data_IF_328529454383
#
_entry.id   IF_328529454383
#
_cell.length_a   1.000
_cell.length_b   1.000
_cell.length_c   1.000
_cell.angle_alpha   90.00
_cell.angle_beta   90.00
_cell.angle_gamma   90.00
#
_symmetry.space_group_name_H-M   'P 1'
#
loop_
_entity.id
_entity.type
_entity.pdbx_description
1 polymer ?
#
# COMPACT_ATOMS: atom_id res chain seq x y z
N UNK A 1 -0.26 2.10 -13.25
CA UNK A 1 -0.47 1.05 -13.20
C UNK A 1 -1.45 0.72 -12.14
N UNK A 2 -2.35 1.55 -11.76
CA UNK A 2 -3.64 1.84 -11.07
C UNK A 2 -4.22 2.78 -11.85
N UNK A 3 -6.13 2.10 -12.14
CA UNK A 3 -6.79 2.63 -13.13
C UNK A 3 -7.74 4.07 -11.89
N UNK A 4 -8.60 4.43 -12.60
CA UNK A 4 -9.81 5.70 -11.81
C UNK A 4 -11.07 4.91 -11.65
N UNK A 5 -11.72 4.75 -10.50
CA UNK A 5 -12.63 4.13 -10.40
C UNK A 5 -13.87 4.63 -10.86
N UNK A 6 -14.30 3.96 -11.79
CA UNK A 6 -15.41 4.41 -12.73
C UNK A 6 -17.21 4.31 -12.38
N UNK A 7 -16.47 2.67 -11.75
CA UNK A 7 -18.60 2.04 -11.47
C UNK A 7 -17.79 0.70 -10.21
N UNK A 8 -18.75 0.31 -9.41
CA UNK A 8 -18.73 -0.54 -8.78
C UNK A 8 -18.20 -2.02 -9.06
N UNK A 9 -18.89 -2.19 -10.46
CA UNK A 9 -18.53 -3.19 -11.31
C UNK A 9 -17.27 -3.38 -11.67
N UNK A 10 -16.66 -2.43 -12.31
CA UNK A 10 -15.29 -1.87 -12.47
C UNK A 10 -14.34 -2.01 -11.39
N UNK A 11 -14.80 -2.32 -10.08
CA UNK A 11 -13.84 -2.11 -9.08
C UNK A 11 -13.92 -3.67 -8.46
N UNK A 12 -15.10 -4.68 -8.63
CA UNK A 12 -15.46 -5.83 -7.68
C UNK A 12 -14.84 -6.66 -8.98
N UNK A 13 -15.01 -6.48 -10.06
CA UNK A 13 -15.47 -7.58 -11.05
C UNK A 13 -13.99 -7.52 -12.68
N UNK A 14 -13.47 -6.09 -12.36
CA UNK A 14 -12.51 -6.05 -13.36
C UNK A 14 -10.63 -6.54 -12.93
N UNK A 15 -10.08 -6.38 -14.06
CA UNK A 15 -9.20 -6.82 -14.32
C UNK A 15 -7.95 -6.34 -13.99
N UNK A 16 -8.42 -4.62 -13.48
CA UNK A 16 -7.29 -3.83 -13.44
C UNK A 16 -7.35 -3.30 -11.76
N UNK A 17 -5.67 -3.19 -10.68
CA UNK A 17 -5.86 -2.75 -9.72
C UNK A 17 -6.26 -1.14 -9.39
N UNK A 18 -7.50 -0.85 -8.69
CA UNK A 18 -8.05 0.59 -8.58
C UNK A 18 -7.84 0.77 -7.22
N UNK A 19 -7.02 0.78 -6.43
CA UNK A 19 -6.93 1.56 -4.63
C UNK A 19 -8.08 2.96 -4.96
N UNK A 20 -8.57 3.00 -3.67
CA UNK A 20 -9.24 4.28 -2.96
C UNK A 20 -8.18 5.19 -1.87
N UNK A 21 -7.34 5.59 -2.39
CA UNK A 21 -6.91 6.66 -1.56
C UNK A 21 -7.72 7.63 -0.95
N UNK A 22 -7.19 8.52 0.43
CA UNK A 22 -8.25 9.15 1.16
C UNK A 22 -8.07 10.72 0.09
N UNK A 23 -7.97 11.52 0.79
CA UNK A 23 -8.56 12.96 0.24
C UNK A 23 -6.68 13.46 0.28
N UNK A 24 -5.61 12.59 1.11
CA UNK A 24 -4.58 12.71 1.35
C UNK A 24 -3.68 12.08 0.46
N UNK A 25 -4.11 11.18 -0.43
CA UNK A 25 -3.40 10.34 -1.21
C UNK A 25 -2.75 9.26 -0.67
N UNK A 26 -3.67 8.74 -0.04
CA UNK A 26 -2.99 7.83 1.45
C UNK A 26 -4.16 6.89 1.80
N UNK A 27 -3.61 5.38 1.99
CA UNK A 27 -4.13 4.35 1.89
C UNK A 27 -3.77 3.10 3.38
N UNK A 28 -4.38 3.36 4.04
CA UNK A 28 -4.19 2.21 5.33
C UNK A 28 -3.73 1.03 4.82
N UNK A 29 -2.56 0.32 5.25
CA UNK A 29 -2.53 -1.44 4.52
C UNK A 29 -1.70 -1.71 6.25
N UNK A 30 -2.07 -3.03 6.63
CA UNK A 30 -2.05 -4.14 7.81
C UNK A 30 -1.32 -5.17 7.23
N UNK A 31 0.13 -5.72 7.58
CA UNK A 31 0.67 -6.30 7.11
C UNK A 31 0.39 -7.32 8.40
N UNK A 32 0.47 -8.52 7.80
CA UNK A 32 0.38 -10.14 8.64
C UNK A 32 1.78 -10.78 8.29
N UNK A 33 1.70 -11.40 9.31
CA UNK A 33 2.64 -12.69 9.20
C UNK A 33 2.05 -14.18 8.06
N UNK A 34 2.35 -14.16 7.03
CA UNK A 34 2.50 -15.11 5.97
C UNK A 34 1.49 -16.69 6.32
N UNK A 35 2.40 -17.10 7.76
CA UNK A 35 2.35 -18.78 7.88
C UNK A 35 1.95 -18.22 9.14
N UNK A 36 1.68 -17.10 10.09
CA UNK A 36 0.79 -17.65 11.43
C UNK A 36 -0.59 -16.40 11.37
N UNK A 37 -0.82 -15.55 9.95
CA UNK A 37 -1.78 -14.55 9.92
C UNK A 37 -1.73 -13.51 11.40
N UNK A 38 -0.54 -13.24 11.83
CA UNK A 38 -0.15 -12.65 13.19
C UNK A 38 -0.17 -10.72 12.82
N UNK A 39 -0.94 -10.77 13.39
CA UNK A 39 -1.13 -8.98 13.17
C UNK A 39 0.69 -8.68 13.24
N UNK A 40 1.36 -8.00 12.50
CA UNK A 40 2.53 -7.47 12.52
C UNK A 40 2.75 -6.07 12.74
N UNK A 41 1.98 -5.43 11.79
CA UNK A 41 1.89 -3.71 11.96
C UNK A 41 0.87 -2.79 11.05
N UNK A 42 0.31 -1.83 11.68
CA UNK A 42 -0.47 -0.93 10.68
C UNK A 42 0.58 0.10 10.47
N UNK A 43 0.44 0.58 9.24
CA UNK A 43 0.92 1.52 8.57
C UNK A 43 0.05 2.72 7.20
N UNK A 44 0.45 3.58 6.46
CA UNK A 44 -0.23 3.85 5.40
C UNK A 44 1.03 3.83 4.39
N UNK A 45 0.53 3.86 3.26
CA UNK A 45 1.03 3.65 2.00
C UNK A 45 0.51 5.06 0.68
N UNK A 46 1.45 5.87 0.53
CA UNK A 46 0.86 6.67 -1.13
C UNK A 46 1.21 5.62 -2.11
N UNK A 47 0.45 6.31 -3.32
CA UNK A 47 0.84 5.92 -4.55
C UNK A 47 2.46 5.50 -5.12
N UNK A 48 3.41 6.16 -5.06
CA UNK A 48 4.26 5.56 -5.08
C UNK A 48 4.99 4.43 -4.43
N UNK A 49 4.52 4.77 -2.80
CA UNK A 49 4.96 3.29 -1.99
C UNK A 49 4.30 2.29 -2.60
N UNK A 50 3.19 1.70 -2.61
CA UNK A 50 2.05 0.63 -2.88
C UNK A 50 2.79 0.31 -4.51
N UNK A 51 3.28 1.39 -5.50
CA UNK A 51 4.00 0.48 -6.51
C UNK A 51 5.20 0.15 -6.58
N UNK A 52 5.74 0.36 -5.61
CA UNK A 52 7.33 0.32 -5.13
C UNK A 52 7.09 -1.36 -4.47
N UNK A 53 6.10 -1.23 -3.47
CA UNK A 53 5.82 -2.66 -2.89
C UNK A 53 5.47 -3.85 -3.58
N UNK A 54 4.41 -3.43 -4.86
CA UNK A 54 4.38 -4.59 -6.04
C UNK A 54 5.60 -5.20 -6.90
N UNK A 55 6.26 -3.73 -7.40
CA UNK A 55 7.14 -3.96 -7.95
C UNK A 55 8.62 -4.72 -7.52
N UNK A 56 8.72 -4.21 -6.97
CA UNK A 56 9.91 -4.77 -5.56
C UNK A 56 9.83 -5.83 -5.16
N UNK A 57 9.05 -5.87 -4.71
CA UNK A 57 8.11 -7.39 -3.52
C UNK A 57 9.00 -7.08 -2.34
N UNK A 58 8.66 -5.82 -2.23
CA UNK A 58 9.48 -5.70 -0.76
C UNK A 58 8.76 -4.48 0.20
N UNK A 59 8.40 -4.53 1.09
CA UNK A 59 7.38 -3.44 2.08
C UNK A 59 8.01 -2.04 1.73
N UNK A 60 7.11 -0.89 0.90
CA UNK A 60 7.43 0.12 0.75
C UNK A 60 6.32 0.71 1.69
N UNK A 61 6.68 1.94 2.65
CA UNK A 61 5.45 2.47 3.56
C UNK A 61 5.72 4.13 3.09
N UNK A 62 4.92 5.03 3.28
CA UNK A 62 4.50 6.26 3.49
C UNK A 62 4.44 6.78 4.95
N UNK A 63 5.62 7.22 4.95
CA UNK A 63 5.63 8.50 6.75
C UNK A 63 4.79 9.58 6.67
N UNK A 64 3.21 9.63 7.35
CA UNK A 64 2.88 10.86 7.41
C UNK A 64 3.53 12.16 8.00
N UNK A 65 4.07 11.49 9.06
CA UNK A 65 5.06 12.80 9.95
C UNK A 65 6.17 13.44 8.91
N UNK A 66 7.14 12.31 8.72
CA UNK A 66 8.58 12.63 7.84
C UNK A 66 7.85 12.79 6.22
N UNK A 67 6.86 12.82 6.41
CA UNK A 67 6.15 12.91 4.66
C UNK A 67 7.14 12.17 4.20
N UNK A 68 7.56 11.42 4.13
CA UNK A 68 8.80 10.55 3.04
C UNK A 68 8.49 8.98 2.78
N UNK A 69 9.10 8.38 1.81
CA UNK A 69 8.92 7.19 1.36
C UNK A 69 9.52 6.35 2.41
N UNK A 70 9.11 5.16 3.01
CA UNK A 70 10.04 4.50 4.23
C UNK A 70 10.37 2.76 3.86
N UNK A 71 11.42 2.35 3.19
CA UNK A 71 11.25 0.48 2.87
C UNK A 71 11.68 0.41 4.35
N UNK A 72 10.21 -0.78 4.59
CA UNK A 72 10.72 -1.67 5.95
C UNK A 72 12.28 -2.34 5.84
N UNK A 73 12.87 -2.18 7.02
CA UNK A 73 14.11 -2.74 7.60
C UNK A 73 15.44 -2.01 6.45
N UNK A 74 15.36 -1.20 5.99
CA UNK A 74 16.26 -0.09 5.41
C UNK A 74 17.46 0.55 6.19
N UNK A 75 17.20 0.28 7.52
CA UNK A 75 17.82 1.15 8.92
C UNK A 75 18.04 -0.23 10.37
N UNK A 76 17.40 -1.13 9.62
CA UNK A 76 17.47 -2.30 10.79
C UNK A 76 17.83 -3.73 9.97
N UNK A 77 18.60 -3.43 8.57
CA UNK A 77 18.67 -4.99 8.45
C UNK A 77 19.82 -5.27 8.41
#
# INVERSE_FOLDING_TARGET
MFKQRKSVKDVEEGNELRPKFNHEGLIPVVTTDFVTNKLLMHAYMNEEALKLTITKREAYYYSRTRKCLWHKGSTSG
#
